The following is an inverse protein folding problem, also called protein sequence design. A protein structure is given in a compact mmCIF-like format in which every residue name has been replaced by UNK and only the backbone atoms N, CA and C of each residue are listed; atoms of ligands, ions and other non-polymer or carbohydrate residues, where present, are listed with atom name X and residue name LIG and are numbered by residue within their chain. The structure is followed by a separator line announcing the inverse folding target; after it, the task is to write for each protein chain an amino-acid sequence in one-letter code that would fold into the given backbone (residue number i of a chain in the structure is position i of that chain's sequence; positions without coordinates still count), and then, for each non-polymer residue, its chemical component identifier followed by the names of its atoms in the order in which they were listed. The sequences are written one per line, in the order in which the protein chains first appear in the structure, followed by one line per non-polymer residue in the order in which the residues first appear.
data_IF_450827591170
#
_entry.id   IF_450827591170
#
_cell.length_a   1.000
_cell.length_b   1.000
_cell.length_c   1.000
_cell.angle_alpha   90.00
_cell.angle_beta   90.00
_cell.angle_gamma   90.00
#
_symmetry.space_group_name_H-M   'P 1'
#
loop_
_entity.id
_entity.type
_entity.pdbx_description
1 polymer ?
#
# COMPACT_ATOMS: atom_id res chain seq x y z
N UNK A 1 34.37 -5.66 -72.25
CA UNK A 1 34.46 -5.48 -73.94
C UNK A 1 32.81 -6.99 -73.75
N UNK A 2 31.65 -6.68 -73.97
CA UNK A 2 30.52 -7.35 -72.95
C UNK A 2 30.69 -7.49 -71.76
N UNK A 3 30.57 -6.49 -71.17
CA UNK A 3 29.17 -5.30 -70.52
C UNK A 3 27.90 -6.10 -70.30
N UNK A 4 27.82 -5.12 -69.17
CA UNK A 4 26.21 -4.39 -69.01
C UNK A 4 25.60 -5.73 -68.31
N UNK A 5 24.51 -5.73 -67.26
CA UNK A 5 24.64 -4.69 -66.13
C UNK A 5 23.59 -5.76 -65.24
N UNK A 6 23.36 -4.80 -64.02
CA UNK A 6 23.41 -5.89 -62.50
C UNK A 6 22.33 -4.67 -61.83
N UNK A 7 20.97 -5.09 -62.39
CA UNK A 7 19.75 -4.56 -61.72
C UNK A 7 18.39 -5.66 -60.74
N UNK A 8 19.36 -5.19 -59.73
CA UNK A 8 18.51 -6.47 -58.52
C UNK A 8 17.67 -5.00 -57.55
N UNK A 9 16.32 -4.77 -58.32
CA UNK A 9 15.16 -3.49 -57.82
C UNK A 9 15.92 -3.07 -56.50
N UNK A 10 15.74 -2.21 -55.55
CA UNK A 10 15.37 -1.64 -54.61
C UNK A 10 14.18 -1.19 -54.04
N UNK A 11 13.59 -2.51 -53.40
CA UNK A 11 12.03 -2.60 -52.55
C UNK A 11 12.93 -1.55 -51.52
N UNK A 12 12.28 -0.75 -50.75
CA UNK A 12 12.19 0.15 -49.66
C UNK A 12 11.36 -0.81 -48.71
N UNK A 13 11.84 -0.81 -47.23
CA UNK A 13 11.27 -1.32 -46.13
C UNK A 13 9.97 -0.48 -45.42
N UNK A 14 9.25 -1.01 -44.92
CA UNK A 14 8.26 0.05 -44.16
C UNK A 14 8.12 -0.59 -43.18
N UNK A 15 8.71 0.18 -41.81
CA UNK A 15 8.80 -0.68 -40.27
C UNK A 15 7.00 -0.49 -39.69
N UNK A 16 6.66 -1.91 -39.15
CA UNK A 16 5.36 -2.00 -38.48
C UNK A 16 5.45 -1.02 -37.32
N UNK A 17 4.24 0.27 -37.57
CA UNK A 17 4.25 0.54 -36.14
C UNK A 17 3.72 -0.08 -35.23
N UNK A 18 3.81 -0.68 -34.42
CA UNK A 18 2.76 -1.28 -33.11
C UNK A 18 2.07 -0.07 -32.67
N UNK A 19 1.03 -0.39 -32.54
CA UNK A 19 0.17 0.23 -31.40
C UNK A 19 0.13 0.10 -30.23
N UNK A 20 0.97 1.55 -29.24
CA UNK A 20 1.44 1.88 -28.39
C UNK A 20 -0.34 1.79 -27.62
N UNK A 21 -0.02 1.05 -26.46
CA UNK A 21 -1.21 1.74 -25.03
C UNK A 21 -1.33 3.17 -24.85
N UNK A 22 -2.63 3.76 -24.50
CA UNK A 22 -2.66 4.81 -24.36
C UNK A 22 -2.21 5.50 -23.24
N UNK A 23 -1.06 5.70 -23.02
CA UNK A 23 -0.56 6.23 -21.67
C UNK A 23 -0.81 7.90 -21.29
N UNK A 24 -2.19 7.47 -20.51
CA UNK A 24 -2.55 7.98 -19.54
C UNK A 24 -1.88 9.22 -18.53
N UNK A 25 -1.60 11.08 -18.62
CA UNK A 25 -0.90 11.20 -17.16
C UNK A 25 -1.54 11.30 -15.81
N UNK A 26 -1.08 10.89 -14.99
CA UNK A 26 -1.31 10.92 -13.37
C UNK A 26 -2.15 12.60 -13.16
N UNK A 27 -1.72 13.41 -14.41
CA UNK A 27 -2.62 14.88 -13.47
C UNK A 27 -3.76 14.79 -13.88
N UNK A 28 -4.29 14.32 -15.44
CA UNK A 28 -5.65 13.69 -16.19
C UNK A 28 -6.05 13.16 -15.12
N UNK A 29 -5.82 12.50 -14.59
CA UNK A 29 -6.86 11.61 -13.77
C UNK A 29 -7.48 12.03 -12.13
N UNK A 30 -6.29 13.33 -11.75
CA UNK A 30 -6.78 14.24 -11.08
C UNK A 30 -7.88 15.38 -11.07
N UNK A 31 -7.91 15.71 -12.45
CA UNK A 31 -8.17 16.50 -12.29
C UNK A 31 -10.07 16.38 -12.56
N UNK A 32 -10.18 15.26 -12.93
CA UNK A 32 -11.51 14.60 -13.27
C UNK A 32 -12.24 14.22 -11.77
N UNK A 33 -11.69 14.49 -10.50
CA UNK A 33 -12.28 14.14 -9.42
C UNK A 33 -13.00 15.27 -8.75
N UNK A 34 -12.44 16.49 -9.06
CA UNK A 34 -12.66 17.71 -7.94
C UNK A 34 -13.79 18.96 -9.07
N UNK A 35 -13.69 18.30 -10.09
CA UNK A 35 -14.57 19.41 -10.85
C UNK A 35 -16.42 19.53 -10.76
N UNK A 36 -16.87 18.52 -10.02
CA UNK A 36 -18.26 18.87 -9.97
C UNK A 36 -18.85 19.26 -8.90
N UNK A 37 -19.71 20.34 -8.63
CA UNK A 37 -20.66 20.73 -7.88
C UNK A 37 -22.25 20.80 -7.77
N UNK A 38 -23.06 20.74 -6.95
CA UNK A 38 -24.26 21.15 -6.87
C UNK A 38 -25.31 20.72 -7.70
N UNK A 39 -26.22 19.84 -6.77
CA UNK A 39 -27.47 20.25 -6.86
C UNK A 39 -28.06 19.62 -5.91
N UNK A 40 -29.12 20.35 -4.96
CA UNK A 40 -29.91 19.80 -3.79
C UNK A 40 -30.83 18.49 -4.02
N UNK A 41 -31.48 17.97 -2.30
CA UNK A 41 -32.04 17.03 -2.14
C UNK A 41 -32.38 16.89 -0.85
N UNK A 42 -33.31 17.36 -0.31
CA UNK A 42 -33.49 17.21 1.43
C UNK A 42 -34.89 16.82 1.44
N UNK A 43 -34.81 15.56 2.18
CA UNK A 43 -36.38 15.28 3.19
C UNK A 43 -35.76 14.32 3.86
N UNK A 44 -35.80 14.00 5.13
CA UNK A 44 -36.15 13.51 6.15
C UNK A 44 -36.62 12.20 5.88
N UNK A 45 -37.70 11.46 7.16
CA UNK A 45 -37.88 11.18 8.21
C UNK A 45 -36.72 10.07 9.32
N UNK A 46 -37.53 10.48 10.61
CA UNK A 46 -36.94 9.90 11.99
C UNK A 46 -37.61 8.29 11.95
N UNK A 47 -37.43 7.76 13.29
CA UNK A 47 -36.70 7.27 14.23
C UNK A 47 -35.94 6.38 13.78
N UNK A 48 -35.00 5.17 14.88
CA UNK A 48 -35.35 5.13 16.54
C UNK A 48 -34.45 4.87 17.02
N UNK A 49 -33.79 3.78 18.06
CA UNK A 49 -32.65 3.92 18.95
C UNK A 49 -32.16 2.19 19.02
N UNK A 50 -30.77 2.10 19.29
CA UNK A 50 -30.01 0.76 19.85
C UNK A 50 -29.36 1.31 20.49
N UNK A 51 -28.75 0.67 21.86
CA UNK A 51 -27.53 1.01 22.77
C UNK A 51 -26.45 -0.29 22.39
N UNK A 52 -25.25 0.07 22.13
CA UNK A 52 -24.57 -0.96 21.90
C UNK A 52 -23.27 -0.38 22.97
N UNK A 53 -22.95 -1.79 23.55
CA UNK A 53 -22.10 -1.62 24.56
C UNK A 53 -20.57 -1.11 24.57
N UNK A 54 -19.95 0.10 25.52
CA UNK A 54 -18.92 0.34 25.68
C UNK A 54 -17.76 -0.11 26.37
N UNK A 55 -17.16 -1.05 25.43
CA UNK A 55 -15.85 -1.84 25.81
C UNK A 55 -14.89 -0.82 25.88
N UNK A 56 -14.06 -1.10 27.15
CA UNK A 56 -13.61 -0.18 27.89
C UNK A 56 -12.18 -0.16 27.37
N UNK A 57 -11.52 0.47 26.16
CA UNK A 57 -9.85 0.29 25.49
C UNK A 57 -8.90 0.46 26.90
N UNK A 58 -8.86 0.00 27.91
CA UNK A 58 -7.54 0.49 28.41
C UNK A 58 -6.57 1.08 28.23
N UNK A 59 -6.43 2.47 27.51
CA UNK A 59 -4.94 2.98 26.63
C UNK A 59 -4.15 3.27 27.52
N UNK A 60 -3.56 2.61 27.99
CA UNK A 60 -2.06 2.65 29.02
C UNK A 60 -1.60 3.29 28.40
N UNK A 61 -1.28 4.69 28.98
CA UNK A 61 -0.50 6.12 28.51
C UNK A 61 0.62 5.75 29.27
N UNK A 62 2.04 4.85 28.47
CA UNK A 62 3.56 5.11 29.19
C UNK A 62 4.10 6.61 28.83
N UNK A 63 4.38 7.21 30.27
CA UNK A 63 4.52 8.62 30.19
C UNK A 63 6.46 8.30 29.86
N UNK A 64 7.18 8.02 28.69
CA UNK A 64 7.96 7.96 28.68
C UNK A 64 8.26 8.97 27.93
N UNK A 65 9.21 9.95 28.58
CA UNK A 65 9.58 11.54 28.32
C UNK A 65 11.21 11.34 28.31
N UNK A 66 11.35 11.35 26.71
CA UNK A 66 12.59 10.67 26.47
C UNK A 66 13.02 11.29 24.81
N UNK A 67 12.91 12.24 24.45
CA UNK A 67 13.90 12.95 23.42
C UNK A 67 13.83 12.39 22.36
N UNK A 68 12.89 12.14 21.05
CA UNK A 68 13.11 12.35 20.00
C UNK A 68 13.13 11.19 18.83
N UNK A 69 13.44 10.77 19.73
CA UNK A 69 13.85 9.20 19.16
C UNK A 69 12.40 8.56 19.17
N UNK A 70 10.57 8.70 19.43
CA UNK A 70 10.06 7.61 19.79
C UNK A 70 9.39 7.68 18.20
N UNK A 71 9.30 7.68 17.21
CA UNK A 71 8.95 7.21 16.37
C UNK A 71 9.84 6.11 15.46
N UNK A 72 10.82 5.77 15.90
CA UNK A 72 11.56 4.43 15.81
C UNK A 72 10.87 3.42 16.65
N UNK A 73 10.48 3.41 17.18
CA UNK A 73 9.64 2.66 18.68
C UNK A 73 8.40 1.99 18.53
N UNK A 74 7.54 2.85 17.53
CA UNK A 74 6.05 2.94 16.59
C UNK A 74 5.92 1.65 15.83
N UNK A 75 4.85 0.87 16.33
CA UNK A 75 4.78 -0.07 14.99
C UNK A 75 4.08 0.49 13.57
N UNK A 76 4.70 0.14 12.62
CA UNK A 76 4.86 0.90 10.95
C UNK A 76 3.34 0.16 10.43
N UNK A 77 2.69 -0.95 10.97
CA UNK A 77 1.63 -1.29 10.49
C UNK A 77 0.26 -0.24 11.14
N UNK A 78 0.27 -0.09 12.23
CA UNK A 78 -0.57 0.33 13.03
C UNK A 78 -0.93 1.52 13.35
N UNK A 79 0.54 2.35 13.68
CA UNK A 79 1.20 3.69 13.93
C UNK A 79 0.86 3.70 15.42
N UNK A 80 -0.34 2.84 16.12
CA UNK A 80 -0.62 3.43 17.48
C UNK A 80 0.37 2.49 18.44
N UNK A 81 0.71 1.61 18.66
CA UNK A 81 1.16 0.91 19.39
C UNK A 81 2.77 0.41 19.22
N UNK A 82 3.62 0.38 20.13
CA UNK A 82 5.03 0.47 20.41
C UNK A 82 5.04 -1.30 19.60
N UNK A 83 6.66 -1.51 19.39
CA UNK A 83 6.97 -2.92 19.10
C UNK A 83 7.48 -3.44 20.00
N UNK A 84 7.17 -4.47 19.98
CA UNK A 84 7.18 -5.75 20.78
C UNK A 84 6.85 -6.81 20.59
N UNK A 85 7.17 -7.57 19.51
CA UNK A 85 7.46 -8.81 19.10
C UNK A 85 8.58 -8.51 17.41
N UNK A 86 9.54 -9.82 17.11
CA UNK A 86 10.10 -9.68 16.08
C UNK A 86 9.74 -11.41 15.32
N UNK A 87 10.07 -11.22 14.07
CA UNK A 87 9.79 -12.55 13.00
C UNK A 87 10.81 -13.08 13.20
N UNK A 88 10.75 -14.55 13.31
CA UNK A 88 11.68 -15.12 13.12
C UNK A 88 11.49 -15.82 11.64
N UNK A 89 12.73 -16.02 10.77
CA UNK A 89 14.37 -15.21 10.68
C UNK A 89 14.69 -14.21 10.75
N UNK A 90 13.61 -13.41 10.06
CA UNK A 90 14.15 -11.88 9.46
C UNK A 90 14.65 -10.72 10.14
N UNK A 91 14.09 -11.41 11.95
CA UNK A 91 14.30 -10.19 12.34
C UNK A 91 13.92 -8.59 12.94
N UNK A 92 12.85 -8.65 11.60
CA UNK A 92 11.86 -7.34 11.76
C UNK A 92 10.74 -7.35 12.95
N UNK A 93 10.65 -6.06 13.90
CA UNK A 93 10.09 -5.89 14.66
C UNK A 93 8.66 -5.09 14.17
N UNK A 94 7.44 -5.69 14.93
CA UNK A 94 6.21 -4.85 15.03
C UNK A 94 5.53 -5.24 16.18
N UNK A 95 4.15 -4.23 16.61
CA UNK A 95 3.93 -4.26 17.94
C UNK A 95 2.83 -6.09 17.82
N UNK A 96 2.65 -6.69 19.35
CA UNK A 96 2.20 -7.99 19.30
C UNK A 96 1.22 -8.00 18.77
N UNK A 97 -0.07 -7.57 18.56
CA UNK A 97 -1.26 -7.71 17.79
C UNK A 97 -1.04 -7.79 16.68
N UNK A 98 -0.41 -6.93 16.20
CA UNK A 98 -0.28 -6.59 14.12
C UNK A 98 0.67 -8.23 14.20
N UNK A 99 1.61 -8.80 14.76
CA UNK A 99 3.14 -9.34 14.20
C UNK A 99 1.40 -10.94 14.62
N UNK A 100 0.69 -11.07 15.25
CA UNK A 100 -0.16 -12.24 15.32
C UNK A 100 -1.03 -12.07 14.35
N UNK A 101 -1.41 -11.15 13.86
CA UNK A 101 -2.20 -10.97 12.54
C UNK A 101 -1.51 -11.08 11.31
N UNK A 102 -0.38 -10.47 11.37
CA UNK A 102 0.30 -10.51 9.73
C UNK A 102 0.45 -12.45 9.87
N UNK A 103 0.55 -12.91 10.68
CA UNK A 103 1.24 -14.00 10.55
C UNK A 103 -0.19 -15.12 10.35
N UNK A 104 -0.68 -14.95 10.53
CA UNK A 104 -2.50 -15.58 9.58
C UNK A 104 -2.71 -15.05 8.73
N UNK A 105 -2.93 -13.63 8.36
CA UNK A 105 -3.40 -12.83 7.61
C UNK A 105 -2.32 -13.38 5.81
N UNK A 106 -1.26 -13.30 5.81
CA UNK A 106 -0.05 -13.29 5.31
C UNK A 106 1.02 -14.12 5.63
N UNK A 107 1.61 -15.03 6.32
CA UNK A 107 2.31 -15.66 6.34
C UNK A 107 3.67 -15.08 6.07
N UNK A 108 3.76 -14.00 5.93
CA UNK A 108 5.01 -13.25 4.68
C UNK A 108 5.08 -11.69 5.79
N UNK A 109 6.64 -11.70 6.31
CA UNK A 109 7.18 -10.17 7.17
C UNK A 109 6.75 -9.10 5.60
N UNK A 110 6.02 -8.20 6.19
CA UNK A 110 6.42 -6.50 5.26
C UNK A 110 7.35 -6.44 4.66
N UNK A 111 8.61 -6.60 5.80
CA UNK A 111 9.61 -5.62 5.22
C UNK A 111 10.63 -6.05 4.60
N UNK A 112 10.21 -7.11 4.37
CA UNK A 112 11.41 -8.17 3.36
C UNK A 112 11.20 -9.63 2.61
N UNK A 113 9.18 -9.42 2.86
CA UNK A 113 9.05 -10.68 2.00
C UNK A 113 8.81 -12.32 2.33
N UNK A 114 9.89 -12.13 3.65
CA UNK A 114 10.17 -13.67 3.86
C UNK A 114 9.44 -14.35 5.15
N UNK A 115 9.15 -15.38 4.97
CA UNK A 115 8.42 -16.16 5.55
C UNK A 115 8.18 -16.21 7.05
N UNK A 116 7.65 -15.98 7.81
CA UNK A 116 7.19 -15.93 9.49
C UNK A 116 7.03 -17.38 10.04
N UNK A 117 8.35 -18.27 10.43
CA UNK A 117 8.33 -19.20 10.72
C UNK A 117 7.92 -19.37 12.39
N UNK A 118 8.25 -18.16 12.89
CA UNK A 118 8.23 -18.45 14.58
C UNK A 118 8.08 -16.83 15.07
N UNK A 119 7.37 -16.60 15.77
CA UNK A 119 7.31 -15.09 16.66
C UNK A 119 7.72 -14.75 18.03
N UNK A 120 8.71 -13.97 18.35
CA UNK A 120 9.63 -14.10 19.48
C UNK A 120 8.92 -12.24 19.78
N UNK A 121 8.13 -12.89 21.52
CA UNK A 121 7.78 -11.57 21.78
C UNK A 121 9.24 -11.17 22.51
N UNK A 122 9.19 -9.66 22.45
CA UNK A 122 10.34 -8.86 22.78
C UNK A 122 9.55 -8.26 23.87
N UNK A 123 10.56 -7.88 24.85
CA UNK A 123 9.91 -6.74 25.93
C UNK A 123 10.58 -5.19 25.82
#
# INVERSE_FOLDING_TARGET
EDDDDDDEEEEKGEGEGGEQPARMSLMALLDMQWGGSGKEGLEAEEEEEEEDEEEEEEVAEDEGEGGGDGMLYVCCVCMVRHKGAAFIPCGHTFCRLCSRELWVSRGNCPLCNGYILEILDIF
#
